data_IF_229706897903
#
_entry.id   IF_229706897903
#
_cell.length_a   1.000
_cell.length_b   1.000
_cell.length_c   1.000
_cell.angle_alpha   90.00
_cell.angle_beta   90.00
_cell.angle_gamma   90.00
#
_symmetry.space_group_name_H-M   'P 1'
#
loop_
_entity.id
_entity.type
_entity.pdbx_description
1 polymer ?
#
# COMPACT_ATOMS: atom_id res chain seq x y z
N UNK A 1 34.86 -12.75 9.52
CA UNK A 1 34.16 -12.62 7.76
C UNK A 1 33.44 -11.48 8.31
N UNK A 2 33.46 -10.35 8.28
CA UNK A 2 32.12 -9.61 8.01
C UNK A 2 31.18 -9.69 7.26
N UNK A 3 29.62 -8.98 8.04
CA UNK A 3 28.68 -9.76 7.71
C UNK A 3 28.58 -8.87 6.00
N UNK A 4 28.97 -7.55 6.11
CA UNK A 4 29.41 -7.18 4.72
C UNK A 4 30.01 -7.63 3.33
N UNK A 5 31.09 -8.63 3.64
CA UNK A 5 31.63 -9.22 2.87
C UNK A 5 31.10 -10.58 2.53
N UNK A 6 29.81 -10.81 3.42
CA UNK A 6 29.19 -12.06 2.89
C UNK A 6 28.03 -11.62 2.41
N UNK A 7 26.93 -10.15 2.16
CA UNK A 7 26.39 -9.68 1.19
C UNK A 7 26.86 -9.64 -0.46
N UNK A 8 28.29 -9.21 -0.19
CA UNK A 8 28.72 -8.78 -1.61
C UNK A 8 29.25 -10.21 -2.14
N UNK A 9 29.79 -10.96 -1.40
CA UNK A 9 29.85 -12.20 -2.07
C UNK A 9 28.61 -12.62 -2.38
N UNK A 10 27.55 -12.36 -2.02
CA UNK A 10 25.51 -13.30 -2.31
C UNK A 10 25.69 -12.11 -3.61
N UNK A 11 25.72 -10.86 -3.39
CA UNK A 11 25.02 -10.27 -4.77
C UNK A 11 25.90 -10.71 -5.98
N UNK A 12 27.10 -10.84 -5.65
CA UNK A 12 28.16 -11.47 -7.39
C UNK A 12 27.67 -12.51 -7.89
N UNK A 13 27.26 -13.59 -6.56
CA UNK A 13 26.94 -15.13 -7.28
C UNK A 13 25.31 -15.77 -7.16
N UNK A 14 24.23 -14.48 -7.01
CA UNK A 14 22.97 -14.99 -7.11
C UNK A 14 22.20 -13.85 -8.21
N UNK A 15 21.04 -14.95 -8.82
CA UNK A 15 20.76 -14.48 -9.97
C UNK A 15 19.61 -13.12 -9.06
N UNK A 16 20.01 -11.91 -9.73
CA UNK A 16 19.25 -11.13 -10.01
C UNK A 16 17.94 -10.83 -10.34
N UNK A 17 16.90 -10.45 -9.64
CA UNK A 17 15.28 -11.05 -9.94
C UNK A 17 14.96 -9.69 -10.32
N UNK A 18 14.91 -8.40 -9.97
CA UNK A 18 14.56 -7.34 -10.25
C UNK A 18 14.64 -6.07 -9.29
N UNK A 19 13.92 -5.01 -9.33
CA UNK A 19 13.22 -4.02 -8.81
C UNK A 19 11.89 -4.11 -8.38
N UNK A 20 11.94 -3.50 -7.18
CA UNK A 20 10.74 -3.75 -6.11
C UNK A 20 10.42 -2.76 -5.19
N UNK A 21 9.68 -2.11 -5.69
CA UNK A 21 9.02 -1.47 -3.91
C UNK A 21 8.68 -1.74 -2.60
N UNK A 22 9.22 -1.72 -1.72
CA UNK A 22 9.03 -2.60 -0.38
C UNK A 22 7.57 -2.98 -0.17
N UNK A 23 6.67 -2.36 -0.32
CA UNK A 23 4.96 -3.18 -0.47
C UNK A 23 5.42 -4.06 -1.46
N UNK A 24 5.36 -4.29 -2.60
CA UNK A 24 5.15 -5.03 -4.06
C UNK A 24 6.58 -5.62 -3.62
N UNK A 25 7.74 -5.47 -2.89
CA UNK A 25 8.57 -6.84 -2.54
C UNK A 25 8.13 -7.69 -1.73
N UNK A 26 7.41 -7.40 -0.77
CA UNK A 26 6.77 -7.68 0.56
C UNK A 26 5.79 -9.17 0.07
N UNK A 27 4.75 -8.92 -1.14
CA UNK A 27 3.91 -9.77 -1.56
C UNK A 27 4.71 -10.46 -2.61
N UNK A 28 5.41 -10.13 -3.65
CA UNK A 28 6.12 -11.22 -4.56
C UNK A 28 6.92 -12.25 -3.81
N UNK A 29 7.42 -11.91 -2.85
CA UNK A 29 8.44 -12.66 -1.95
C UNK A 29 7.61 -13.98 -1.26
N UNK A 30 6.26 -13.30 -0.70
CA UNK A 30 5.37 -14.16 0.37
C UNK A 30 5.26 -15.06 -0.90
N UNK A 31 3.82 -14.63 -1.91
CA UNK A 31 3.65 -15.78 -3.21
C UNK A 31 4.71 -16.53 -3.93
N UNK A 32 5.52 -16.23 -4.01
CA UNK A 32 6.79 -17.31 -4.51
C UNK A 32 7.00 -18.19 -3.72
N UNK A 33 7.27 -17.83 -2.63
CA UNK A 33 7.63 -18.37 -1.14
C UNK A 33 9.12 -18.76 -1.46
N UNK A 34 9.98 -17.76 -1.81
CA UNK A 34 11.48 -17.71 -2.24
C UNK A 34 12.32 -17.43 -1.32
N UNK A 35 13.69 -17.47 -1.24
CA UNK A 35 14.72 -16.91 -0.11
C UNK A 35 15.08 -16.23 -1.51
N UNK A 36 15.61 -14.90 -0.75
CA UNK A 36 16.50 -13.51 -1.16
C UNK A 36 17.11 -12.60 -0.43
N UNK A 37 17.74 -11.67 -1.27
CA UNK A 37 18.83 -10.92 -0.66
C UNK A 37 17.88 -9.61 -1.34
N UNK A 38 17.29 -8.33 -0.40
CA UNK A 38 16.83 -7.30 -1.23
C UNK A 38 17.65 -5.88 -0.62
N UNK A 39 18.17 -5.32 -1.76
CA UNK A 39 19.45 -4.55 -1.12
C UNK A 39 18.84 -2.96 -1.78
N UNK A 40 18.79 -2.08 -0.54
CA UNK A 40 18.13 -0.84 -1.14
C UNK A 40 19.34 0.31 -1.07
N UNK A 41 19.94 1.07 -1.61
CA UNK A 41 21.26 2.24 -1.73
C UNK A 41 20.65 3.36 -1.56
N UNK A 42 20.84 4.19 -0.52
CA UNK A 42 20.22 5.60 -0.48
C UNK A 42 21.26 6.09 0.01
N UNK A 43 22.31 7.17 -0.93
CA UNK A 43 23.19 7.88 -0.36
C UNK A 43 24.53 6.84 0.06
N UNK A 44 24.91 7.13 1.21
CA UNK A 44 25.80 6.10 1.63
C UNK A 44 25.62 5.01 2.53
N UNK A 45 24.43 5.03 2.47
CA UNK A 45 22.73 3.65 3.56
C UNK A 45 22.36 3.01 2.47
N UNK A 46 23.58 1.94 2.94
CA UNK A 46 22.86 0.25 2.18
C UNK A 46 21.73 -0.32 3.63
N UNK A 47 20.41 -0.12 2.85
CA UNK A 47 19.82 -1.29 3.80
C UNK A 47 19.70 -2.77 2.41
N UNK A 48 19.61 -3.57 3.68
CA UNK A 48 20.09 -5.20 3.27
C UNK A 48 18.26 -5.82 4.28
N UNK A 49 17.54 -6.25 3.10
CA UNK A 49 16.69 -7.50 3.71
C UNK A 49 17.12 -8.68 3.42
N UNK A 50 16.75 -9.57 4.47
CA UNK A 50 16.92 -11.24 4.24
C UNK A 50 15.60 -11.94 4.46
N UNK A 51 15.50 -12.58 3.05
CA UNK A 51 14.04 -13.41 3.28
C UNK A 51 14.05 -14.52 2.99
N UNK A 52 13.83 -15.72 4.08
CA UNK A 52 13.78 -16.79 4.23
C UNK A 52 12.36 -17.61 3.45
N UNK A 53 11.86 -18.12 2.49
CA UNK A 53 11.00 -18.90 2.40
C UNK A 53 9.58 -18.07 1.83
N UNK A 54 9.96 -16.50 1.60
CA UNK A 54 9.10 -15.60 1.79
C UNK A 54 8.73 -14.50 2.51
N UNK A 55 9.49 -15.27 3.72
CA UNK A 55 9.36 -13.98 4.49
C UNK A 55 10.47 -13.52 4.99
N UNK A 56 10.45 -12.02 5.86
CA UNK A 56 11.46 -11.29 5.88
C UNK A 56 12.16 -11.72 7.82
N UNK A 57 12.82 -12.40 7.11
CA UNK A 57 13.97 -12.69 8.69
C UNK A 57 14.80 -12.05 9.15
N UNK A 58 15.53 -11.05 8.45
CA UNK A 58 16.81 -10.13 8.64
C UNK A 58 16.61 -9.65 7.85
N UNK A 59 17.16 -8.20 8.81
CA UNK A 59 17.63 -6.93 8.24
C UNK A 59 19.27 -6.41 8.72
N UNK A 60 19.56 -5.90 7.92
CA UNK A 60 20.77 -5.34 8.11
C UNK A 60 21.05 -3.40 7.46
N UNK A 61 20.90 -2.39 8.25
CA UNK A 61 21.68 -0.97 7.75
C UNK A 61 23.30 -0.87 7.91
N UNK A 62 23.64 -0.34 6.64
CA UNK A 62 25.20 0.02 6.54
C UNK A 62 25.33 1.43 6.53
N UNK A 63 26.37 2.00 7.35
CA UNK A 63 26.01 3.25 6.60
C UNK A 63 27.92 3.72 6.72
N UNK A 64 28.15 5.11 6.94
CA UNK A 64 29.49 5.53 7.71
C UNK A 64 29.57 5.49 8.78
N UNK A 65 28.80 5.52 9.77
CA UNK A 65 29.04 5.47 10.96
C UNK A 65 29.04 4.05 11.71
N UNK A 66 28.89 2.94 10.60
CA UNK A 66 29.04 1.49 11.63
C UNK A 66 27.67 0.70 10.50
N UNK A 67 27.37 -0.61 11.37
CA UNK A 67 26.31 -1.65 11.01
C UNK A 67 25.64 -1.75 12.08
N UNK A 68 24.18 -1.67 11.58
CA UNK A 68 22.76 -1.76 12.71
C UNK A 68 22.25 -2.91 12.18
N UNK A 69 21.60 -3.95 13.00
CA UNK A 69 21.03 -5.22 12.82
C UNK A 69 19.78 -5.35 13.43
N UNK A 70 18.66 -6.08 12.94
CA UNK A 70 17.21 -7.08 12.99
C UNK A 70 16.27 -5.47 13.09
N UNK A 71 15.96 -5.82 14.45
CA UNK A 71 14.57 -4.53 14.48
C UNK A 71 15.38 -3.23 14.54
N UNK A 72 16.48 -3.06 14.99
CA UNK A 72 16.93 -1.42 15.07
C UNK A 72 17.36 -1.04 13.35
N UNK A 73 17.69 -1.99 12.45
CA UNK A 73 17.48 -1.59 11.26
C UNK A 73 16.53 -1.39 10.72
N UNK A 74 15.13 -2.18 10.71
CA UNK A 74 14.05 -1.86 10.45
C UNK A 74 13.30 -0.46 10.79
N UNK A 75 13.53 -0.17 12.36
CA UNK A 75 13.30 1.22 12.23
C UNK A 75 13.58 2.22 11.42
N UNK A 76 14.78 2.16 10.81
CA UNK A 76 15.33 3.03 10.48
C UNK A 76 14.81 2.89 9.04
N UNK A 77 14.53 2.00 8.41
CA UNK A 77 13.72 1.69 6.92
C UNK A 77 12.41 3.09 6.97
N UNK A 78 12.68 3.70 5.26
CA UNK A 78 11.95 4.83 5.58
C UNK A 78 10.49 4.10 4.46
N UNK A 79 10.63 3.03 3.94
CA UNK A 79 9.40 2.42 3.17
C UNK A 79 8.96 2.72 1.86
N UNK A 80 10.16 3.73 1.22
CA UNK A 80 9.83 4.22 0.22
C UNK A 80 11.57 3.71 -0.86
N UNK A 81 12.04 3.10 -0.60
CA UNK A 81 13.25 2.62 -0.83
C UNK A 81 12.82 1.44 -2.40
N UNK A 82 13.71 1.25 -3.18
CA UNK A 82 13.65 0.77 -4.47
C UNK A 82 14.78 -0.35 -3.86
N UNK A 83 14.13 -1.55 -3.72
CA UNK A 83 15.38 -2.59 -3.65
C UNK A 83 15.25 -3.28 -4.68
N UNK A 84 16.82 -3.86 -5.21
CA UNK A 84 17.03 -4.48 -5.78
C UNK A 84 17.21 -5.94 -5.05
N UNK A 85 16.42 -7.28 -5.89
CA UNK A 85 16.26 -8.64 -5.11
C UNK A 85 16.90 -9.27 -5.89
N UNK A 86 17.91 -9.77 -5.22
CA UNK A 86 18.58 -11.25 -5.75
C UNK A 86 18.04 -12.80 -4.73
N UNK A 87 17.93 -13.63 -5.93
CA UNK A 87 17.38 -14.79 -5.32
C UNK A 87 18.42 -15.67 -4.97
N UNK A 88 18.46 -16.48 -3.59
CA UNK A 88 19.21 -17.45 -2.92
C UNK A 88 18.76 -18.72 -2.52
N UNK A 89 19.77 -19.43 -1.97
CA UNK A 89 19.22 -20.44 -1.62
C UNK A 89 18.60 -20.48 -0.43
N UNK A 90 17.99 -21.29 -0.20
CA UNK A 90 17.01 -21.24 1.71
C UNK A 90 18.03 -21.40 2.25
N UNK A 91 19.26 -22.72 2.54
CA UNK A 91 20.25 -22.58 3.79
C UNK A 91 21.07 -21.60 3.87
N UNK A 92 21.10 -20.57 2.64
CA UNK A 92 22.17 -19.75 3.14
C UNK A 92 21.38 -18.62 3.39
N UNK A 93 20.32 -18.49 2.90
CA UNK A 93 19.18 -17.37 3.81
C UNK A 93 19.42 -17.94 5.12
N UNK A 94 18.93 -18.66 5.31
CA UNK A 94 18.53 -19.00 7.03
C UNK A 94 19.37 -18.96 8.02
N UNK A 95 21.04 -18.87 7.86
CA UNK A 95 22.55 -18.87 8.38
C UNK A 95 22.60 -17.12 7.92
N UNK A 96 22.40 -16.02 7.23
CA UNK A 96 22.26 -14.88 6.90
C UNK A 96 21.21 -14.48 8.02
N UNK A 97 19.88 -14.73 8.08
CA UNK A 97 18.96 -14.58 8.98
C UNK A 97 19.01 -14.66 10.17
N UNK A 98 20.23 -15.71 10.66
CA UNK A 98 20.56 -16.25 11.92
C UNK A 98 21.45 -15.07 12.55
N UNK A 99 22.28 -14.23 11.94
CA UNK A 99 22.89 -13.03 12.30
C UNK A 99 22.40 -11.73 12.11
N UNK A 100 21.17 -11.69 11.67
CA UNK A 100 20.63 -10.48 11.49
C UNK A 100 18.90 -10.15 11.66
N UNK A 101 18.41 -11.54 12.62
CA UNK A 101 17.63 -11.47 12.96
C UNK A 101 16.52 -10.53 13.30
N UNK A 102 15.01 -10.54 12.62
CA UNK A 102 14.04 -9.67 12.92
C UNK A 102 13.12 -10.12 13.61
N UNK A 103 13.31 -9.74 15.22
CA UNK A 103 12.14 -10.43 16.29
C UNK A 103 10.59 -9.82 16.17
N UNK A 104 11.03 -7.99 15.56
CA UNK A 104 9.33 -7.74 16.29
C UNK A 104 9.22 -7.24 14.29
N UNK A 105 8.45 -8.71 13.49
CA UNK A 105 8.25 -8.77 12.28
C UNK A 105 6.99 -7.50 12.06
N UNK A 106 6.17 -7.30 13.00
CA UNK A 106 5.38 -5.81 12.99
C UNK A 106 5.59 -4.68 12.39
N UNK A 107 7.13 -4.56 12.73
CA UNK A 107 7.71 -3.05 12.51
C UNK A 107 7.67 -2.89 10.55
N UNK A 108 7.67 -4.23 10.22
CA UNK A 108 8.09 -4.55 8.26
C UNK A 108 6.60 -4.33 7.90
N UNK A 109 5.45 -4.55 8.53
CA UNK A 109 4.05 -4.47 8.26
C UNK A 109 4.15 -2.64 8.38
N UNK A 110 4.05 -1.86 7.57
CA UNK A 110 3.43 -0.39 7.78
C UNK A 110 2.05 -0.84 8.21
N UNK A 111 1.85 -0.70 9.91
CA UNK A 111 0.55 -0.55 10.06
C UNK A 111 -0.59 0.18 9.03
N UNK A 112 -1.27 -0.70 8.35
CA UNK A 112 -2.17 -0.66 7.66
C UNK A 112 -3.43 -0.38 8.54
N UNK A 113 -3.12 1.06 8.64
CA UNK A 113 -4.68 1.80 9.57
C UNK A 113 -5.11 1.84 8.52
N UNK A 114 -5.70 0.94 8.25
CA UNK A 114 -7.15 0.50 7.23
C UNK A 114 -6.61 0.01 6.30
N UNK A 115 -6.49 -1.89 6.25
CA UNK A 115 -7.54 -2.45 5.49
C UNK A 115 -7.39 -4.13 6.07
N UNK A 116 -8.91 -4.67 6.38
CA UNK A 116 -8.51 -5.93 6.05
C UNK A 116 -8.96 -6.23 4.62
N UNK A 117 -8.05 -6.84 3.89
CA UNK A 117 -8.36 -7.86 2.30
C UNK A 117 -9.35 -8.68 2.21
N UNK A 118 -10.43 -8.96 1.73
CA UNK A 118 -11.23 -10.25 1.04
C UNK A 118 -10.20 -10.52 -0.14
N UNK A 119 -10.32 -11.69 0.08
CA UNK A 119 -9.86 -12.95 -1.32
C UNK A 119 -9.77 -12.51 -2.68
N UNK A 120 -9.24 -12.20 -3.18
CA UNK A 120 -9.27 -12.10 -4.78
C UNK A 120 -9.45 -10.81 -5.64
N UNK A 121 -9.43 -9.79 -5.25
CA UNK A 121 -9.51 -8.59 -6.06
C UNK A 121 -7.96 -8.04 -6.35
N UNK A 122 -8.06 -7.39 -7.61
CA UNK A 122 -7.19 -6.94 -8.77
C UNK A 122 -6.05 -5.86 -8.00
N UNK A 123 -4.68 -5.66 -8.62
CA UNK A 123 -3.98 -4.17 -8.13
C UNK A 123 -4.50 -2.89 -8.08
N UNK A 124 -4.07 -2.82 -6.43
CA UNK A 124 -4.82 -1.73 -6.16
C UNK A 124 -3.92 -0.42 -6.49
N UNK A 125 -4.43 0.60 -7.28
CA UNK A 125 -3.70 2.11 -8.12
C UNK A 125 -4.69 3.10 -7.11
N UNK A 126 -3.51 3.87 -6.46
CA UNK A 126 -3.61 4.98 -6.23
C UNK A 126 -4.54 5.75 -7.18
N UNK A 127 -5.72 6.47 -7.38
CA UNK A 127 -6.25 7.44 -8.60
C UNK A 127 -7.12 8.66 -8.24
N UNK A 128 -7.91 9.42 -8.64
CA UNK A 128 -8.80 10.67 -8.29
C UNK A 128 -10.06 9.95 -9.04
N UNK A 129 -11.33 10.16 -7.98
CA UNK A 129 -12.72 9.68 -8.28
C UNK A 129 -13.18 11.12 -7.82
N UNK A 130 -14.01 11.58 -8.92
CA UNK A 130 -14.31 12.91 -9.24
C UNK A 130 -16.26 12.05 -8.84
N UNK A 131 -17.47 12.65 -7.92
CA UNK A 131 -18.84 12.80 -8.15
C UNK A 131 -19.09 13.81 -8.84
N UNK A 132 -20.41 13.83 -9.28
CA UNK A 132 -20.72 15.23 -9.57
C UNK A 132 -22.26 14.63 -9.37
N UNK A 133 -22.69 15.70 -8.64
CA UNK A 133 -24.06 15.43 -7.85
C UNK A 133 -25.25 16.30 -8.55
N UNK A 134 -26.19 15.48 -8.73
CA UNK A 134 -27.34 16.25 -9.71
C UNK A 134 -28.62 15.67 -9.10
N UNK A 135 -29.70 16.44 -9.26
CA UNK A 135 -31.04 16.44 -8.35
C UNK A 135 -31.88 16.70 -10.01
N UNK A 136 -32.89 16.52 -10.31
CA UNK A 136 -33.75 16.43 -11.56
C UNK A 136 -32.69 16.99 -12.93
N UNK A 137 -31.56 16.74 -13.35
CA UNK A 137 -30.50 17.29 -13.90
C UNK A 137 -30.30 18.80 -13.17
N UNK A 138 -30.33 18.72 -12.61
CA UNK A 138 -29.74 20.12 -11.72
C UNK A 138 -28.56 19.66 -11.39
N UNK A 139 -27.38 20.54 -11.78
CA UNK A 139 -26.25 20.15 -10.39
C UNK A 139 -26.17 20.80 -8.82
N UNK A 140 -26.01 20.04 -7.83
CA UNK A 140 -26.31 20.09 -6.49
C UNK A 140 -25.25 21.15 -6.04
N UNK A 141 -25.14 22.29 -5.60
CA UNK A 141 -23.66 22.57 -4.70
C UNK A 141 -23.71 22.69 -3.25
N UNK A 142 -23.15 22.52 -2.19
CA UNK A 142 -22.95 23.04 -0.84
C UNK A 142 -23.60 21.07 -0.49
N UNK A 143 -23.58 19.84 -1.22
CA UNK A 143 -24.05 18.39 -0.84
C UNK A 143 -22.68 18.26 -0.53
N UNK A 144 -22.88 17.47 1.46
CA UNK A 144 -21.82 16.45 1.58
C UNK A 144 -21.98 15.17 1.14
N UNK A 145 -20.79 14.92 0.39
CA UNK A 145 -20.18 13.35 -0.21
C UNK A 145 -19.37 13.01 0.69
N UNK A 146 -19.60 11.53 1.34
CA UNK A 146 -18.65 10.65 2.19
C UNK A 146 -18.57 9.74 1.56
N UNK A 147 -17.57 8.53 0.77
CA UNK A 147 -16.77 8.03 0.90
C UNK A 147 -16.62 6.90 1.86
N UNK A 148 -17.31 5.56 1.80
CA UNK A 148 -16.86 4.55 2.78
C UNK A 148 -16.68 3.51 1.93
N UNK A 149 -16.17 2.24 2.79
CA UNK A 149 -15.97 1.11 3.16
C UNK A 149 -16.55 -0.32 3.90
N UNK A 150 -17.56 -0.12 4.05
CA UNK A 150 -18.46 -0.76 4.89
C UNK A 150 -18.83 0.27 6.12
N UNK A 151 -18.65 0.25 7.04
CA UNK A 151 -19.18 1.15 8.77
C UNK A 151 -17.71 2.38 8.46
N UNK A 152 -16.74 2.58 7.58
CA UNK A 152 -15.78 3.20 7.50
C UNK A 152 -15.96 4.55 7.06
N UNK A 153 -15.77 5.83 7.25
CA UNK A 153 -15.61 6.94 6.28
C UNK A 153 -14.33 6.98 5.94
N UNK A 154 -13.99 7.31 4.66
CA UNK A 154 -12.54 6.95 4.22
C UNK A 154 -12.37 8.35 3.69
N UNK A 155 -13.85 9.15 3.31
CA UNK A 155 -13.21 10.68 2.52
C UNK A 155 -14.46 11.14 2.78
N UNK A 156 -14.42 12.52 3.12
CA UNK A 156 -15.58 13.56 2.84
C UNK A 156 -15.45 14.73 2.41
N UNK A 157 -16.09 15.22 1.76
CA UNK A 157 -16.33 16.56 1.79
C UNK A 157 -17.61 17.20 0.84
N UNK A 158 -17.52 18.70 1.02
CA UNK A 158 -18.89 18.94 0.10
C UNK A 158 -18.36 19.61 -1.70
N UNK A 159 -19.92 19.51 -2.26
CA UNK A 159 -19.65 19.40 -3.33
C UNK A 159 -19.66 21.16 -3.86
N UNK A 160 -18.89 21.92 -4.81
CA UNK A 160 -18.58 22.82 -5.36
C UNK A 160 -19.83 23.21 -5.87
N UNK A 161 -19.48 24.44 -6.56
CA UNK A 161 -21.02 25.46 -7.07
C UNK A 161 -21.05 24.57 -8.67
N UNK A 162 -20.18 23.94 -9.37
CA UNK A 162 -19.99 23.23 -10.39
C UNK A 162 -20.97 21.49 -9.73
N UNK A 163 -21.47 21.05 -8.80
CA UNK A 163 -21.85 20.14 -8.13
C UNK A 163 -20.84 19.15 -8.62
N UNK A 164 -19.83 19.25 -7.93
CA UNK A 164 -18.50 18.39 -7.81
C UNK A 164 -17.93 18.06 -6.68
N UNK A 165 -17.03 17.31 -6.54
CA UNK A 165 -16.08 17.08 -5.40
C UNK A 165 -15.37 15.79 -5.93
N UNK A 166 -14.31 16.02 -6.02
CA UNK A 166 -13.12 15.00 -5.84
C UNK A 166 -12.07 14.29 -4.46
N UNK A 167 -11.83 13.14 -4.81
CA UNK A 167 -10.94 11.92 -3.64
C UNK A 167 -9.99 11.68 -4.51
N UNK A 168 -8.69 11.35 -3.20
CA UNK A 168 -7.93 10.50 -3.96
C UNK A 168 -7.85 9.23 -3.28
N UNK A 169 -8.71 8.22 -3.86
CA UNK A 169 -8.49 7.24 -3.13
C UNK A 169 -8.20 6.03 -3.97
N UNK A 170 -7.79 5.11 -3.51
CA UNK A 170 -7.73 3.31 -4.06
C UNK A 170 -8.48 3.19 -5.30
N UNK A 171 -7.86 2.28 -6.40
CA UNK A 171 -8.59 1.62 -6.94
C UNK A 171 -9.75 0.63 -6.35
N UNK A 172 -10.94 0.26 -6.46
CA UNK A 172 -11.78 -0.16 -5.59
C UNK A 172 -13.77 -0.09 -5.71
N UNK A 173 -14.19 -0.78 -5.00
CA UNK A 173 -15.72 -0.73 -4.66
C UNK A 173 -15.80 0.42 -3.77
N UNK A 174 -16.72 1.28 -3.60
CA UNK A 174 -17.08 2.08 -2.24
C UNK A 174 -18.58 2.64 -2.09
N UNK A 175 -18.70 2.42 -1.07
CA UNK A 175 -20.28 3.44 -1.00
C UNK A 175 -20.23 4.67 -0.24
N UNK A 176 -20.29 5.50 -1.65
CA UNK A 176 -20.71 7.08 -1.50
C UNK A 176 -22.09 7.36 -1.41
N UNK A 177 -21.96 8.35 0.03
CA UNK A 177 -23.32 8.76 0.48
C UNK A 177 -23.41 10.27 0.53
N UNK A 178 -24.52 10.93 -0.34
CA UNK A 178 -24.91 11.90 -0.26
C UNK A 178 -25.85 12.14 0.62
N UNK A 179 -25.45 13.67 1.58
CA UNK A 179 -26.37 14.42 2.62
C UNK A 179 -26.82 15.21 2.09
N UNK A 180 -27.82 16.00 2.10
CA UNK A 180 -28.68 17.10 1.72
C UNK A 180 -28.16 17.62 2.77
N UNK A 181 -28.82 18.96 2.81
CA UNK A 181 -29.24 20.33 3.90
C UNK A 181 -30.16 19.66 5.56
N UNK A 182 -31.09 19.18 4.26
CA UNK A 182 -32.04 18.63 5.16
C UNK A 182 -32.21 17.25 5.68
N UNK A 183 -30.35 16.78 5.98
CA UNK A 183 -29.96 15.19 6.20
C UNK A 183 -30.83 14.25 5.62
N UNK A 184 -31.41 14.66 4.69
CA UNK A 184 -31.33 12.92 3.52
C UNK A 184 -30.32 12.86 3.10
N UNK A 185 -30.41 11.39 3.27
CA UNK A 185 -29.25 10.26 2.88
C UNK A 185 -29.26 9.99 1.97
N UNK A 186 -29.01 9.99 0.34
CA UNK A 186 -29.21 9.29 -0.44
C UNK A 186 -27.52 8.23 -0.25
N UNK A 187 -27.52 7.11 -0.74
CA UNK A 187 -26.50 5.66 -0.87
C UNK A 187 -26.22 4.84 -2.18
N UNK A 188 -25.05 5.22 -2.90
CA UNK A 188 -24.45 4.68 -4.18
C UNK A 188 -24.10 4.00 -4.14
N UNK A 189 -23.43 2.84 -4.61
CA UNK A 189 -22.58 1.97 -4.89
C UNK A 189 -21.35 2.49 -5.93
N UNK A 190 -19.99 3.21 -6.16
CA UNK A 190 -19.07 3.18 -6.96
C UNK A 190 -17.92 2.43 -7.17
N UNK A 191 -17.71 1.89 -8.92
CA UNK A 191 -16.62 1.26 -8.76
C UNK A 191 -15.65 2.04 -9.43
N UNK A 192 -14.50 2.04 -9.24
CA UNK A 192 -13.30 3.02 -9.33
C UNK A 192 -12.28 1.66 -9.61
N UNK A 193 -12.03 1.97 -11.08
CA UNK A 193 -10.78 1.00 -11.92
C UNK A 193 -9.62 1.94 -12.24
N UNK A 194 -10.00 3.34 -12.32
CA UNK A 194 -8.86 4.06 -13.36
C UNK A 194 -7.90 5.32 -12.21
N UNK A 195 -6.85 5.82 -13.32
CA UNK A 195 -6.26 6.50 -12.56
C UNK A 195 -7.12 7.89 -11.80
N UNK A 196 -8.02 8.22 -12.42
CA UNK A 196 -9.13 9.13 -13.04
C UNK A 196 -10.42 8.52 -13.66
N UNK A 197 -11.15 8.60 -12.29
CA UNK A 197 -12.84 8.68 -12.66
C UNK A 197 -14.01 9.61 -12.16
N UNK A 198 -14.13 9.81 -13.35
CA UNK A 198 -15.89 10.61 -13.20
C UNK A 198 -17.09 9.80 -13.12
N UNK A 199 -17.68 9.71 -11.65
CA UNK A 199 -19.19 9.40 -11.39
C UNK A 199 -20.59 9.99 -12.00
N UNK A 200 -21.46 10.46 -12.40
CA UNK A 200 -22.68 11.26 -11.97
C UNK A 200 -23.80 10.73 -11.57
N UNK A 201 -24.58 11.02 -10.14
CA UNK A 201 -25.19 10.74 -9.48
C UNK A 201 -26.19 11.52 -9.10
N UNK A 202 -27.68 11.07 -9.34
CA UNK A 202 -28.74 11.68 -9.76
C UNK A 202 -29.60 11.11 -8.16
N UNK A 203 -29.78 12.10 -7.42
CA UNK A 203 -30.83 12.13 -6.03
C UNK A 203 -31.77 12.41 -6.68
N UNK A 204 -32.54 12.86 -7.50
CA UNK A 204 -33.72 13.12 -8.28
C UNK A 204 -34.46 11.44 -8.74
N UNK A 205 -34.95 10.41 -7.38
CA UNK A 205 -36.04 9.45 -7.64
C UNK A 205 -36.47 8.81 -6.13
N UNK A 206 -37.95 9.07 -6.24
CA UNK A 206 -38.85 8.85 -5.11
C UNK A 206 -38.49 6.87 -5.08
N UNK A 207 -37.74 6.38 -4.10
CA UNK A 207 -38.78 5.20 -3.89
C UNK A 207 -39.35 5.22 -2.29
N UNK A 208 -40.44 6.21 -2.46
CA UNK A 208 -41.21 5.73 -1.12
C UNK A 208 -42.15 4.69 -2.01
N UNK A 209 -42.33 3.34 -1.70
CA UNK A 209 -42.91 2.42 -0.98
C UNK A 209 -42.94 0.94 -1.00
N UNK A 210 -43.81 0.79 0.54
CA UNK A 210 -43.60 -0.59 0.75
C UNK A 210 -43.25 -1.29 1.40
#
# INVERSE_FOLDING_TARGET
MHIADLFDKVISSSKYAGNYAFDVLLGYMRENRQSGLALAEKGKKNFILVFVNGEPEGATLIDDTGMLFGDKAVYLLEHNEIFKLFLIDQRFGESLAARCKIYERSHLRKQLSVDLPTIGGNQQTLGQLCIVVKKDDTLQSGMRVSIRKGRQVLASDMTTVDGKVCFKLVNGMYDCVVEDRSQSVSRFVVDFHERYSESVIDIGGRTDDE
#
